data_IF_453531150974
#
_entry.id   IF_453531150974
#
_cell.length_a   1.000
_cell.length_b   1.000
_cell.length_c   1.000
_cell.angle_alpha   90.00
_cell.angle_beta   90.00
_cell.angle_gamma   90.00
#
_symmetry.space_group_name_H-M   'P 1'
#
loop_
_entity.id
_entity.type
_entity.pdbx_description
1 polymer ?
#
# COMPACT_ATOMS: atom_id res chain seq x y z
N UNK A 1 -4.84 -9.93 -19.17
CA UNK A 1 -4.99 -11.03 -18.76
C UNK A 1 -3.43 -11.10 -17.93
N UNK A 2 -3.65 -11.49 -16.87
CA UNK A 2 -2.35 -11.33 -15.95
C UNK A 2 -1.96 -12.90 -16.11
N UNK A 3 -0.89 -13.24 -16.07
CA UNK A 3 -0.73 -14.54 -16.29
C UNK A 3 0.00 -15.05 -14.94
N UNK A 4 -0.47 -16.36 -14.39
CA UNK A 4 -0.08 -16.43 -12.76
C UNK A 4 1.63 -16.70 -12.26
N UNK A 5 2.70 -16.64 -13.35
CA UNK A 5 4.03 -16.59 -12.94
C UNK A 5 4.10 -15.30 -13.00
N UNK A 6 3.62 -14.46 -13.40
CA UNK A 6 4.05 -13.09 -13.06
C UNK A 6 3.40 -12.50 -12.09
N UNK A 7 2.73 -12.85 -11.16
CA UNK A 7 2.42 -12.62 -9.36
C UNK A 7 3.36 -13.07 -8.52
N UNK A 8 4.32 -14.00 -8.81
CA UNK A 8 5.46 -14.59 -7.93
C UNK A 8 6.83 -13.90 -7.87
N UNK A 9 6.97 -13.18 -9.06
CA UNK A 9 7.99 -12.05 -9.24
C UNK A 9 8.32 -11.30 -8.45
N UNK A 10 7.08 -10.81 -7.54
CA UNK A 10 7.14 -9.84 -7.16
C UNK A 10 7.36 -9.93 -5.78
N UNK A 11 7.65 -11.20 -5.34
CA UNK A 11 8.19 -11.79 -3.75
C UNK A 11 9.48 -12.40 -3.75
N UNK A 12 10.10 -13.05 -5.55
CA UNK A 12 11.45 -13.10 -5.65
C UNK A 12 12.51 -12.03 -5.45
N UNK A 13 11.80 -10.85 -5.56
CA UNK A 13 13.10 -9.60 -5.83
C UNK A 13 12.08 -8.35 -5.16
N UNK A 14 13.01 -8.05 -3.93
CA UNK A 14 13.13 -6.60 -2.73
C UNK A 14 13.15 -5.73 -3.73
N UNK A 15 13.99 -5.96 -5.26
CA UNK A 15 14.17 -4.57 -5.72
C UNK A 15 12.89 -4.38 -6.81
N UNK A 16 12.18 -5.15 -6.88
CA UNK A 16 10.85 -5.02 -8.19
C UNK A 16 9.69 -4.27 -6.79
N UNK A 17 9.55 -4.39 -5.64
CA UNK A 17 8.82 -4.33 -4.44
C UNK A 17 9.36 -2.33 -4.57
N UNK A 18 10.43 -2.42 -4.32
CA UNK A 18 10.83 -1.13 -4.20
C UNK A 18 11.29 -0.20 -5.52
N UNK A 19 11.16 -0.52 -6.67
CA UNK A 19 11.27 -0.01 -8.02
C UNK A 19 9.62 0.42 -7.70
N UNK A 20 8.68 -0.36 -7.66
CA UNK A 20 7.21 -0.21 -7.57
C UNK A 20 6.68 1.37 -6.90
N UNK A 21 6.95 0.43 -5.31
CA UNK A 21 6.84 2.16 -4.55
C UNK A 21 7.41 3.38 -4.39
N UNK A 22 8.93 3.22 -5.22
CA UNK A 22 9.25 4.49 -5.44
C UNK A 22 8.77 5.22 -6.39
N UNK A 23 8.01 4.27 -7.81
CA UNK A 23 7.36 5.33 -8.56
C UNK A 23 6.17 5.78 -8.29
N UNK A 24 4.89 5.05 -7.42
CA UNK A 24 3.71 5.42 -6.32
C UNK A 24 4.23 6.65 -5.93
N UNK A 25 5.22 6.57 -5.00
CA UNK A 25 6.06 7.70 -4.31
C UNK A 25 6.02 9.15 -5.25
N UNK A 26 6.10 9.24 -6.12
CA UNK A 26 7.10 10.07 -7.03
C UNK A 26 5.06 10.73 -7.24
N UNK A 27 4.41 10.10 -7.97
CA UNK A 27 3.09 10.56 -7.84
C UNK A 27 2.21 10.85 -7.08
N UNK A 28 2.06 10.18 -5.76
CA UNK A 28 1.32 10.50 -4.76
C UNK A 28 1.89 11.69 -4.27
N UNK A 29 3.52 12.12 -3.78
CA UNK A 29 4.14 13.47 -3.55
C UNK A 29 3.48 14.73 -4.15
N UNK A 30 3.23 14.48 -5.59
CA UNK A 30 2.92 15.81 -6.46
C UNK A 30 1.34 15.80 -5.67
N UNK A 31 0.59 14.79 -5.70
CA UNK A 31 -1.00 14.41 -5.64
C UNK A 31 -1.06 15.81 -3.98
N UNK A 32 -0.21 15.44 -2.88
CA UNK A 32 -0.39 15.80 -1.68
C UNK A 32 0.37 17.18 -1.21
N UNK A 33 1.08 17.66 -2.51
CA UNK A 33 2.07 18.74 -2.77
C UNK A 33 3.11 18.64 -1.68
N UNK A 34 3.39 17.24 -1.31
CA UNK A 34 4.25 17.35 0.07
C UNK A 34 6.07 17.33 -0.32
N UNK A 35 6.73 17.37 0.59
CA UNK A 35 8.54 17.60 0.15
C UNK A 35 8.78 16.38 -0.06
N UNK A 36 9.82 16.03 -0.77
CA UNK A 36 10.34 15.18 -1.78
C UNK A 36 11.08 13.94 -0.85
N UNK A 37 11.33 14.90 0.65
CA UNK A 37 12.23 14.19 1.88
C UNK A 37 11.25 13.27 2.77
N UNK A 38 9.93 13.62 2.60
CA UNK A 38 8.96 13.45 3.30
C UNK A 38 8.82 11.20 2.94
N UNK A 39 9.23 10.79 4.11
CA UNK A 39 9.36 9.08 3.78
C UNK A 39 8.50 8.39 3.52
N UNK A 40 8.69 7.01 2.19
CA UNK A 40 7.52 6.44 1.61
C UNK A 40 6.57 6.38 2.55
N UNK A 41 6.29 5.83 3.65
CA UNK A 41 5.21 5.39 4.66
C UNK A 41 4.53 6.52 4.74
N UNK A 42 5.19 7.68 5.01
CA UNK A 42 4.29 8.79 5.57
C UNK A 42 3.70 9.34 4.14
N UNK A 43 4.12 9.18 2.89
CA UNK A 43 3.78 9.41 1.79
C UNK A 43 1.89 8.77 2.04
N UNK A 44 2.51 7.64 1.97
CA UNK A 44 1.22 6.69 1.77
C UNK A 44 0.17 6.96 2.50
N UNK A 45 0.67 6.93 3.72
CA UNK A 45 -0.48 7.50 4.88
C UNK A 45 -1.31 8.84 4.34
N UNK A 46 -0.57 9.54 4.38
CA UNK A 46 -1.04 11.31 4.04
C UNK A 46 -1.75 11.03 2.56
N UNK A 47 -1.46 10.34 1.58
CA UNK A 47 -2.21 10.12 0.71
C UNK A 47 -3.65 9.27 0.45
N UNK A 48 -3.58 8.86 1.76
CA UNK A 48 -4.92 7.73 1.91
C UNK A 48 -5.01 5.92 1.22
N UNK A 49 -3.36 6.11 0.52
CA UNK A 49 -3.07 4.96 -0.48
C UNK A 49 -2.09 3.72 0.21
N UNK A 50 -2.91 2.89 0.32
CA UNK A 50 -1.55 1.78 0.23
C UNK A 50 -0.88 1.53 -0.52
N UNK A 51 0.83 1.18 -0.03
CA UNK A 51 1.68 0.56 -1.16
C UNK A 51 1.46 -0.16 -1.93
N UNK A 52 2.43 0.07 -3.61
CA UNK A 52 1.76 -0.38 -4.47
C UNK A 52 2.17 -1.75 -4.37
N UNK A 53 3.47 -2.38 -4.09
CA UNK A 53 3.09 -3.79 -4.01
C UNK A 53 2.62 -4.36 -3.06
N UNK A 54 1.78 -4.03 -1.40
CA UNK A 54 0.20 -4.51 -1.49
C UNK A 54 -0.77 -4.12 -2.45
N UNK A 55 -0.85 -3.41 -2.68
CA UNK A 55 -2.04 -3.37 -4.15
C UNK A 55 -1.91 -4.19 -5.13
N UNK A 56 -0.40 -4.76 -5.79
CA UNK A 56 -0.47 -5.45 -6.87
C UNK A 56 -0.81 -6.94 -6.55
N UNK A 57 -0.41 -7.07 -4.98
CA UNK A 57 -1.21 -8.62 -4.71
C UNK A 57 -2.65 -8.60 -4.35
N UNK A 58 -3.90 -7.43 -4.52
CA UNK A 58 -4.88 -7.38 -4.19
C UNK A 58 -5.66 -7.89 -5.33
N UNK A 59 -5.72 -7.86 -6.91
CA UNK A 59 -5.61 -8.43 -7.97
C UNK A 59 -5.98 -10.32 -7.76
N UNK A 60 -4.59 -10.94 -6.86
CA UNK A 60 -4.77 -12.09 -6.67
C UNK A 60 -5.67 -12.58 -5.86
N UNK A 61 -5.73 -12.39 -4.88
CA UNK A 61 -7.43 -12.36 -3.57
C UNK A 61 -8.62 -12.27 -4.35
N UNK A 62 -8.09 -10.94 -5.27
CA UNK A 62 -9.50 -10.51 -5.93
C UNK A 62 -10.09 -11.06 -7.21
N UNK A 63 -8.91 -11.74 -8.13
CA UNK A 63 -9.38 -13.33 -9.16
C UNK A 63 -9.57 -14.21 -8.20
N UNK A 64 -9.21 -15.22 -7.30
CA UNK A 64 -9.71 -15.71 -6.32
C UNK A 64 -10.64 -15.84 -5.47
N UNK A 65 -11.39 -14.46 -5.08
CA UNK A 65 -12.45 -13.85 -4.56
C UNK A 65 -13.72 -13.76 -5.40
N UNK A 66 -13.80 -13.11 -6.65
CA UNK A 66 -14.38 -13.64 -7.66
C UNK A 66 -15.25 -14.74 -7.76
N UNK A 67 -14.51 -15.48 -7.25
CA UNK A 67 -14.56 -17.04 -6.92
C UNK A 67 -16.04 -17.14 -5.89
N UNK A 68 -15.69 -16.22 -5.30
CA UNK A 68 -16.36 -16.35 -3.70
C UNK A 68 -16.86 -15.59 -3.18
N UNK A 69 -17.63 -14.55 -3.71
CA UNK A 69 -18.73 -13.49 -3.42
C UNK A 69 -17.57 -12.28 -2.73
N UNK A 70 -18.23 -11.36 -3.39
CA UNK A 70 -17.69 -9.52 -3.01
C UNK A 70 -17.16 -9.32 -1.86
N UNK A 71 -15.62 -8.46 -1.85
CA UNK A 71 -15.56 -6.91 -1.15
C UNK A 71 -14.70 -7.50 0.17
N UNK A 72 -13.86 -8.37 0.46
CA UNK A 72 -12.92 -8.62 1.03
C UNK A 72 -11.46 -8.20 1.21
N UNK A 73 -11.29 -7.56 -0.17
CA UNK A 73 -9.69 -7.11 -1.11
C UNK A 73 -9.25 -6.16 -0.43
N UNK A 74 -10.22 -5.12 0.53
CA UNK A 74 -9.29 -4.05 0.71
C UNK A 74 -8.96 -4.40 2.25
N UNK A 75 -9.79 -4.30 3.10
CA UNK A 75 -9.46 -4.99 4.90
C UNK A 75 -8.49 -5.69 4.92
N UNK A 76 -8.20 -6.60 4.21
CA UNK A 76 -6.95 -7.64 4.45
C UNK A 76 -5.83 -6.61 4.45
N UNK A 77 -5.72 -6.35 3.05
CA UNK A 77 -4.73 -5.39 2.91
C UNK A 77 -4.39 -4.03 3.48
N UNK A 78 -5.58 -3.25 4.16
CA UNK A 78 -5.68 -2.34 5.16
C UNK A 78 -4.58 -2.96 6.53
N UNK A 79 -5.39 -4.42 6.54
CA UNK A 79 -4.43 -4.93 8.11
C UNK A 79 -3.31 -5.20 7.80
N UNK A 80 -2.56 -5.51 6.79
CA UNK A 80 -1.51 -5.33 6.26
C UNK A 80 -0.30 -4.44 6.75
N UNK A 81 -1.16 -3.72 6.01
CA UNK A 81 -0.54 -1.86 5.85
C UNK A 81 -0.28 -1.31 7.31
N UNK A 82 -1.16 -2.06 7.78
CA UNK A 82 -1.40 -1.04 9.45
C UNK A 82 -0.55 -1.80 10.09
N UNK A 83 0.06 -3.29 10.39
CA UNK A 83 1.15 -3.89 10.79
C UNK A 83 2.31 -3.31 10.11
N UNK A 84 2.32 -2.70 9.12
CA UNK A 84 3.74 -2.43 8.36
C UNK A 84 4.03 -0.94 8.71
N UNK A 85 2.98 -0.46 9.29
CA UNK A 85 3.11 0.80 9.74
C UNK A 85 3.77 0.74 10.98
N UNK A 86 3.16 -0.16 11.88
CA UNK A 86 3.94 -0.39 13.32
C UNK A 86 5.02 -0.98 13.43
N UNK A 87 5.78 -1.42 12.29
CA UNK A 87 6.90 -2.06 12.69
C UNK A 87 7.95 -0.61 11.92
N UNK A 88 7.76 0.02 11.00
CA UNK A 88 8.40 1.00 10.54
C UNK A 88 8.90 2.23 11.57
N UNK A 89 10.21 1.98 11.97
CA UNK A 89 10.34 3.75 12.26
C UNK A 89 10.56 4.94 11.27
N UNK A 90 10.93 4.76 10.12
CA UNK A 90 10.63 6.01 9.06
C UNK A 90 9.08 6.18 8.98
N UNK A 91 8.92 7.57 9.32
CA UNK A 91 7.74 8.18 9.46
C UNK A 91 6.67 7.99 10.45
N UNK A 92 7.14 7.28 11.77
CA UNK A 92 6.93 6.85 12.97
C UNK A 92 5.64 8.16 13.15
N UNK A 93 6.21 8.96 13.02
CA UNK A 93 5.37 10.56 13.47
C UNK A 93 3.68 10.49 12.86
N UNK A 94 3.87 9.85 11.94
CA UNK A 94 2.13 9.78 10.93
C UNK A 94 1.04 8.55 11.90
N UNK A 95 2.22 8.23 12.62
CA UNK A 95 1.43 7.09 13.99
C UNK A 95 0.51 8.23 14.90
N UNK A 96 1.13 9.51 15.06
CA UNK A 96 0.47 9.97 16.24
C UNK A 96 -0.57 10.89 15.11
N UNK A 97 -0.10 11.06 14.56
CA UNK A 97 -1.55 12.02 13.37
C UNK A 97 -2.83 11.26 12.96
N UNK A 98 -2.32 10.23 12.97
CA UNK A 98 -3.39 9.34 12.07
C UNK A 98 -3.49 7.96 12.33
N UNK A 99 -3.64 7.79 13.64
CA UNK A 99 -3.92 6.63 14.91
C UNK A 99 -4.35 5.19 13.89
N UNK A 100 -5.80 5.71 13.18
CA UNK A 100 -6.55 4.74 12.26
C UNK A 100 -6.63 4.70 11.10
N UNK A 101 -5.63 4.14 10.34
CA UNK A 101 -5.87 4.17 9.22
C UNK A 101 -6.96 3.75 8.31
N UNK A 102 -7.86 2.27 8.44
CA UNK A 102 -8.60 2.15 8.11
C UNK A 102 -10.42 3.29 8.00
N UNK A 103 -10.06 3.91 9.11
CA UNK A 103 -10.90 4.86 8.93
C UNK A 103 -10.20 6.33 8.15
N UNK A 104 -9.17 6.87 8.42
CA UNK A 104 -8.43 8.00 7.34
C UNK A 104 -8.52 7.38 5.56
N UNK A 105 -9.21 6.37 5.45
CA UNK A 105 -9.01 5.79 4.02
C UNK A 105 -10.64 6.04 3.76
N UNK A 106 -11.50 6.06 4.66
CA UNK A 106 -13.05 6.25 4.46
C UNK A 106 -13.40 7.63 4.29
N UNK A 107 -12.70 9.00 4.87
CA UNK A 107 -12.53 9.97 4.42
C UNK A 107 -11.97 10.80 3.52
N UNK A 108 -10.99 10.40 3.21
CA UNK A 108 -10.23 10.94 1.73
C UNK A 108 -11.05 9.92 0.83
#
# INVERSE_FOLDING_TARGET
>A
VWRPYEVHTLDYSTINSAILNGAQRRVLLRGICAYSTVSMMATNVLSAVPPADLLAREPEMGFQARRADRGMGSAATLRVWAMRLRERTNGAWTRQLIPDIEAWCRLG
#
